data_IF_837829669936
#
_entry.id   IF_837829669936
#
_cell.length_a   1.000
_cell.length_b   1.000
_cell.length_c   1.000
_cell.angle_alpha   90.00
_cell.angle_beta   90.00
_cell.angle_gamma   90.00
#
_symmetry.space_group_name_H-M   'P 1'
#
loop_
_entity.id
_entity.type
_entity.pdbx_description
1 polymer ?
2 non-polymer ?
3 non-polymer ?
#
# COMPACT_ATOMS: atom_id res chain seq x y z
N UNK A 9 14.69 -28.44 -8.17
CA UNK A 9 13.93 -27.46 -7.36
C UNK A 9 12.54 -27.11 -7.90
N UNK A 10 12.22 -27.56 -9.12
CA UNK A 10 10.94 -27.26 -9.73
C UNK A 10 9.89 -28.34 -9.49
N UNK A 11 10.23 -29.42 -8.79
CA UNK A 11 9.29 -30.46 -8.48
C UNK A 11 8.69 -30.40 -7.10
N UNK A 12 8.99 -29.35 -6.32
CA UNK A 12 8.54 -29.28 -4.93
C UNK A 12 7.03 -29.36 -4.81
N UNK A 13 6.30 -28.75 -5.74
CA UNK A 13 4.84 -28.73 -5.65
C UNK A 13 4.19 -29.96 -6.28
N UNK A 14 4.83 -30.57 -7.28
CA UNK A 14 4.40 -31.88 -7.72
C UNK A 14 4.58 -32.92 -6.63
N UNK A 15 5.69 -32.83 -5.89
CA UNK A 15 5.92 -33.73 -4.76
C UNK A 15 4.83 -33.57 -3.71
N UNK A 16 4.60 -32.34 -3.27
CA UNK A 16 3.65 -32.06 -2.20
C UNK A 16 2.20 -32.23 -2.62
N UNK A 17 1.94 -32.53 -3.89
CA UNK A 17 0.56 -32.62 -4.36
C UNK A 17 -0.17 -31.30 -4.29
N UNK A 18 0.51 -30.21 -4.62
CA UNK A 18 -0.06 -28.86 -4.60
C UNK A 18 -0.19 -28.41 -6.06
N UNK A 19 -1.40 -28.14 -6.55
CA UNK A 19 -1.58 -27.81 -7.96
C UNK A 19 -1.00 -26.46 -8.30
N UNK A 20 -0.77 -26.25 -9.60
CA UNK A 20 -0.21 -25.00 -10.07
C UNK A 20 0.24 -25.09 -11.52
N UNK A 21 0.48 -23.94 -12.14
CA UNK A 21 0.93 -23.93 -13.53
C UNK A 21 2.29 -24.60 -13.69
N UNK A 22 2.50 -25.17 -14.87
CA UNK A 22 3.74 -25.89 -15.15
C UNK A 22 4.86 -24.90 -15.41
N UNK A 23 5.94 -24.92 -14.64
CA UNK A 23 7.02 -23.94 -14.84
C UNK A 23 7.95 -24.32 -15.98
N UNK A 24 8.49 -23.29 -16.62
CA UNK A 24 9.56 -23.45 -17.58
C UNK A 24 10.91 -23.44 -16.88
N UNK A 25 11.93 -24.04 -17.48
CA UNK A 25 13.26 -24.02 -16.84
C UNK A 25 13.79 -22.60 -16.68
N UNK A 26 14.41 -22.36 -15.52
CA UNK A 26 14.99 -21.08 -15.13
C UNK A 26 13.93 -20.01 -14.90
N UNK A 27 13.07 -19.77 -15.89
CA UNK A 27 12.08 -18.70 -15.77
C UNK A 27 11.01 -19.01 -14.74
N UNK A 28 10.89 -20.26 -14.30
CA UNK A 28 9.76 -20.61 -13.44
C UNK A 28 8.47 -20.31 -14.17
N UNK A 29 7.61 -19.50 -13.55
CA UNK A 29 6.36 -19.09 -14.16
C UNK A 29 6.32 -17.59 -14.48
N UNK A 30 7.49 -16.94 -14.59
CA UNK A 30 7.51 -15.47 -14.66
C UNK A 30 6.87 -14.97 -15.94
N UNK A 31 6.89 -15.79 -17.01
CA UNK A 31 6.25 -15.38 -18.26
C UNK A 31 4.77 -15.11 -18.08
N UNK A 32 4.13 -15.74 -17.08
CA UNK A 32 2.72 -15.49 -16.82
C UNK A 32 2.47 -14.12 -16.22
N UNK A 33 3.52 -13.38 -15.88
CA UNK A 33 3.35 -12.02 -15.37
C UNK A 33 3.16 -11.02 -16.50
N UNK A 34 2.82 -11.48 -17.72
CA UNK A 34 2.65 -10.55 -18.83
C UNK A 34 1.36 -9.74 -18.71
N UNK A 35 0.38 -10.25 -17.95
CA UNK A 35 -0.83 -9.50 -17.63
C UNK A 35 -0.74 -8.86 -16.25
N UNK A 36 0.41 -8.92 -15.60
CA UNK A 36 0.56 -8.37 -14.26
C UNK A 36 0.18 -9.34 -13.18
N UNK A 37 0.73 -9.13 -11.98
CA UNK A 37 0.47 -9.98 -10.82
C UNK A 37 -1.00 -10.25 -10.61
N UNK A 38 -1.80 -9.18 -10.71
CA UNK A 38 -3.22 -9.24 -10.37
C UNK A 38 -3.97 -10.24 -11.23
N UNK A 39 -3.89 -10.07 -12.56
CA UNK A 39 -4.59 -11.00 -13.45
C UNK A 39 -4.07 -12.42 -13.30
N UNK A 40 -2.78 -12.56 -13.04
CA UNK A 40 -2.18 -13.88 -12.85
C UNK A 40 -2.79 -14.61 -11.67
N UNK A 41 -2.80 -13.95 -10.50
CA UNK A 41 -3.34 -14.58 -9.30
C UNK A 41 -4.83 -14.84 -9.44
N UNK A 42 -5.56 -13.87 -10.00
CA UNK A 42 -7.00 -14.05 -10.21
C UNK A 42 -7.30 -15.32 -10.99
N UNK A 43 -6.53 -15.55 -12.07
CA UNK A 43 -6.69 -16.78 -12.84
C UNK A 43 -6.28 -17.99 -12.02
N UNK A 44 -5.09 -17.93 -11.42
CA UNK A 44 -4.59 -19.03 -10.59
C UNK A 44 -5.60 -19.39 -9.50
N UNK A 45 -6.17 -18.37 -8.86
CA UNK A 45 -7.21 -18.61 -7.84
C UNK A 45 -8.40 -19.37 -8.43
N UNK A 46 -8.73 -19.09 -9.69
CA UNK A 46 -9.85 -19.78 -10.34
C UNK A 46 -9.43 -21.13 -10.92
N UNK A 47 -8.15 -21.28 -11.26
CA UNK A 47 -7.68 -22.48 -11.93
C UNK A 47 -7.50 -23.65 -10.95
N UNK A 48 -7.09 -23.38 -9.72
CA UNK A 48 -6.71 -24.43 -8.79
C UNK A 48 -7.44 -24.40 -7.46
N UNK A 49 -7.92 -23.24 -7.02
CA UNK A 49 -8.78 -23.20 -5.85
C UNK A 49 -8.18 -22.53 -4.62
N UNK A 50 -8.22 -23.24 -3.49
CA UNK A 50 -7.85 -22.64 -2.21
C UNK A 50 -6.35 -22.50 -2.04
N UNK A 51 -5.56 -23.36 -2.67
CA UNK A 51 -4.10 -23.36 -2.53
C UNK A 51 -3.48 -23.77 -3.85
N UNK A 52 -2.47 -23.02 -4.28
CA UNK A 52 -1.69 -23.37 -5.46
C UNK A 52 -0.25 -22.93 -5.24
N UNK A 53 0.60 -23.27 -6.20
CA UNK A 53 2.01 -22.93 -6.11
C UNK A 53 2.56 -22.58 -7.47
N UNK A 54 3.70 -21.90 -7.44
CA UNK A 54 4.40 -21.50 -8.65
C UNK A 54 5.85 -21.17 -8.27
N UNK A 55 6.62 -20.68 -9.23
CA UNK A 55 8.06 -20.51 -9.08
C UNK A 55 8.48 -19.17 -9.68
N UNK A 56 8.84 -18.23 -8.82
CA UNK A 56 9.46 -16.98 -9.24
C UNK A 56 10.94 -17.26 -9.52
N UNK A 57 11.26 -17.52 -10.78
CA UNK A 57 12.57 -18.02 -11.14
C UNK A 57 12.79 -19.43 -10.63
N UNK A 58 13.66 -19.57 -9.62
CA UNK A 58 13.83 -20.83 -8.90
C UNK A 58 13.18 -20.81 -7.54
N UNK A 59 12.50 -19.71 -7.19
CA UNK A 59 11.96 -19.52 -5.85
C UNK A 59 10.55 -20.09 -5.77
N UNK A 60 10.31 -21.14 -4.99
CA UNK A 60 8.94 -21.67 -4.86
C UNK A 60 8.08 -20.73 -4.02
N UNK A 61 6.91 -20.39 -4.55
CA UNK A 61 5.96 -19.52 -3.86
C UNK A 61 4.64 -20.26 -3.72
N UNK A 62 4.12 -20.31 -2.50
CA UNK A 62 2.85 -20.96 -2.20
C UNK A 62 1.80 -19.90 -1.89
N UNK A 63 0.67 -19.97 -2.61
CA UNK A 63 -0.41 -19.00 -2.46
C UNK A 63 -1.54 -19.64 -1.67
N UNK A 64 -1.84 -19.09 -0.49
CA UNK A 64 -2.90 -19.58 0.38
C UNK A 64 -4.05 -18.58 0.35
N UNK A 65 -5.28 -19.11 0.36
CA UNK A 65 -6.48 -18.27 0.38
C UNK A 65 -7.43 -18.67 1.50
N UNK A 66 -6.98 -19.50 2.45
CA UNK A 66 -7.83 -19.94 3.54
C UNK A 66 -7.75 -18.94 4.69
N UNK A 67 -8.85 -18.32 5.09
CA UNK A 67 -8.78 -17.27 6.13
C UNK A 67 -8.15 -17.76 7.44
N UNK A 68 -8.44 -18.99 7.85
CA UNK A 68 -7.77 -19.55 9.01
C UNK A 68 -6.28 -19.76 8.74
N UNK A 69 -5.95 -20.25 7.54
CA UNK A 69 -4.55 -20.47 7.19
C UNK A 69 -3.82 -19.13 7.08
N UNK A 70 -4.49 -18.11 6.58
CA UNK A 70 -3.90 -16.78 6.50
C UNK A 70 -3.69 -16.21 7.91
N UNK A 71 -4.75 -16.26 8.74
CA UNK A 71 -4.63 -15.82 10.13
C UNK A 71 -3.53 -16.58 10.86
N UNK A 72 -3.32 -17.85 10.50
CA UNK A 72 -2.22 -18.61 11.10
C UNK A 72 -0.87 -18.02 10.72
N UNK A 73 -0.71 -17.66 9.45
CA UNK A 73 0.60 -17.22 8.96
C UNK A 73 0.88 -15.78 9.37
N UNK A 74 -0.09 -14.88 9.15
CA UNK A 74 0.13 -13.47 9.44
C UNK A 74 0.16 -13.19 10.94
N UNK A 75 -0.60 -13.95 11.74
CA UNK A 75 -0.80 -13.62 13.14
C UNK A 75 -0.23 -14.71 14.04
N UNK A 76 -0.79 -15.92 13.95
CA UNK A 76 -0.53 -16.94 14.95
C UNK A 76 0.92 -17.37 14.97
N UNK A 77 1.53 -17.56 13.81
CA UNK A 77 2.89 -18.09 13.70
C UNK A 77 3.82 -17.07 13.04
N UNK A 78 3.72 -15.81 13.46
CA UNK A 78 4.55 -14.77 12.86
C UNK A 78 5.93 -14.72 13.53
N UNK A 79 5.97 -14.53 14.85
CA UNK A 79 7.23 -14.41 15.57
C UNK A 79 8.09 -15.66 15.46
N UNK A 80 7.51 -16.80 15.06
CA UNK A 80 8.22 -18.08 15.06
C UNK A 80 8.68 -18.48 13.67
N UNK A 81 7.74 -18.58 12.72
CA UNK A 81 7.99 -19.17 11.43
C UNK A 81 7.97 -18.11 10.32
N UNK A 82 7.00 -17.19 10.35
CA UNK A 82 6.86 -16.28 9.23
C UNK A 82 7.16 -14.85 9.66
N UNK A 83 8.42 -14.56 9.99
CA UNK A 83 8.77 -13.24 10.52
C UNK A 83 9.07 -12.26 9.39
N UNK A 84 9.68 -12.74 8.31
CA UNK A 84 10.28 -11.88 7.30
C UNK A 84 9.63 -12.11 5.93
N UNK A 85 9.68 -11.08 5.10
CA UNK A 85 9.16 -11.09 3.75
C UNK A 85 10.20 -11.65 2.80
N UNK A 86 9.91 -11.60 1.50
CA UNK A 86 10.84 -12.11 0.50
C UNK A 86 12.11 -11.26 0.50
N UNK A 87 13.30 -11.88 0.50
CA UNK A 87 14.55 -11.10 0.46
C UNK A 87 14.59 -10.17 -0.75
N UNK A 88 15.13 -8.98 -0.54
CA UNK A 88 15.10 -7.92 -1.55
C UNK A 88 16.49 -7.30 -1.64
N UNK A 89 17.05 -7.28 -2.85
CA UNK A 89 18.35 -6.71 -3.07
C UNK A 89 18.61 -6.39 -4.53
N UNK A 90 19.67 -5.64 -4.81
CA UNK A 90 20.65 -5.05 -3.88
C UNK A 90 20.10 -3.85 -3.12
N UNK A 91 20.24 -3.82 -1.80
CA UNK A 91 19.66 -2.79 -0.97
C UNK A 91 20.73 -1.90 -0.34
N UNK A 92 21.87 -2.47 0.02
CA UNK A 92 22.94 -1.68 0.62
C UNK A 92 22.62 -1.36 2.06
N UNK A 93 22.77 -0.09 2.44
CA UNK A 93 22.44 0.33 3.80
C UNK A 93 20.94 0.23 4.07
N UNK A 94 20.12 0.13 3.02
CA UNK A 94 18.68 -0.04 3.16
C UNK A 94 18.30 -1.42 3.68
N UNK A 95 19.26 -2.32 3.87
CA UNK A 95 18.97 -3.60 4.51
C UNK A 95 18.43 -3.40 5.93
N UNK A 96 18.84 -2.30 6.58
CA UNK A 96 18.38 -2.00 7.93
C UNK A 96 17.00 -1.37 7.95
N UNK A 97 16.42 -1.07 6.80
CA UNK A 97 15.08 -0.51 6.74
C UNK A 97 14.07 -1.49 7.34
N UNK A 98 13.05 -0.94 8.01
CA UNK A 98 12.13 -1.78 8.77
C UNK A 98 11.35 -2.70 7.84
N UNK A 99 10.92 -2.18 6.69
CA UNK A 99 10.24 -3.01 5.70
C UNK A 99 11.16 -4.04 5.06
N UNK A 100 12.45 -4.00 5.38
CA UNK A 100 13.45 -4.84 4.73
C UNK A 100 14.19 -5.67 5.77
N UNK A 101 14.32 -5.15 6.98
CA UNK A 101 15.04 -5.84 8.04
C UNK A 101 14.34 -7.14 8.42
N UNK A 102 15.10 -8.02 9.07
CA UNK A 102 14.66 -9.36 9.37
C UNK A 102 14.94 -9.72 10.83
N UNK A 103 14.10 -10.59 11.38
CA UNK A 103 14.35 -11.34 12.62
C UNK A 103 14.54 -10.36 13.78
N UNK A 104 15.59 -10.51 14.59
CA UNK A 104 15.74 -9.71 15.81
C UNK A 104 16.02 -8.25 15.48
N UNK A 105 16.65 -7.97 14.34
CA UNK A 105 16.84 -6.59 13.93
C UNK A 105 15.51 -5.90 13.68
N UNK A 106 14.55 -6.62 13.08
CA UNK A 106 13.24 -6.04 12.81
C UNK A 106 12.46 -5.81 14.10
N UNK A 107 12.48 -6.80 15.01
CA UNK A 107 11.73 -6.68 16.26
C UNK A 107 12.16 -5.44 17.04
N UNK A 108 13.44 -5.11 16.99
CA UNK A 108 13.96 -3.92 17.67
C UNK A 108 13.43 -2.65 17.01
N UNK A 109 13.50 -2.58 15.68
CA UNK A 109 13.03 -1.40 14.97
C UNK A 109 11.53 -1.23 15.09
N UNK A 110 10.77 -2.33 14.99
CA UNK A 110 9.32 -2.22 15.04
C UNK A 110 8.85 -1.73 16.42
N UNK A 111 9.62 -2.04 17.47
CA UNK A 111 9.32 -1.51 18.79
C UNK A 111 9.73 -0.04 18.90
N UNK A 112 10.89 0.30 18.35
CA UNK A 112 11.40 1.67 18.47
C UNK A 112 10.57 2.65 17.66
N UNK A 113 9.91 2.19 16.60
CA UNK A 113 9.12 3.06 15.73
C UNK A 113 7.62 2.90 15.91
N UNK A 114 7.18 1.96 16.75
CA UNK A 114 5.75 1.83 17.04
C UNK A 114 5.16 3.08 17.67
N UNK A 115 5.78 3.72 18.69
CA UNK A 115 5.12 4.87 19.33
C UNK A 115 5.19 6.17 18.53
N UNK A 116 5.32 6.05 17.21
CA UNK A 116 5.27 7.23 16.35
C UNK A 116 3.87 7.51 15.83
N UNK A 117 3.02 6.50 15.73
CA UNK A 117 1.66 6.65 15.25
C UNK A 117 0.65 6.25 16.32
N UNK A 118 0.92 6.60 17.57
CA UNK A 118 -0.06 6.39 18.62
C UNK A 118 -1.23 7.36 18.42
N UNK A 119 -2.33 7.08 19.13
CA UNK A 119 -3.52 7.93 19.01
C UNK A 119 -3.25 9.36 19.45
N UNK A 120 -2.24 9.59 20.28
CA UNK A 120 -1.91 10.92 20.71
C UNK A 120 -0.95 11.64 19.77
N UNK A 121 0.07 10.92 19.29
CA UNK A 121 1.00 11.51 18.34
C UNK A 121 0.32 11.92 17.04
N UNK A 122 -0.75 11.22 16.66
CA UNK A 122 -1.51 11.61 15.47
C UNK A 122 -2.36 12.85 15.77
N UNK A 123 -2.90 12.94 16.99
CA UNK A 123 -3.72 14.08 17.36
C UNK A 123 -2.93 15.38 17.34
N UNK A 124 -1.62 15.31 17.61
CA UNK A 124 -0.78 16.50 17.49
C UNK A 124 -0.51 16.86 16.04
N UNK A 125 -0.76 15.96 15.10
CA UNK A 125 -0.48 16.21 13.69
C UNK A 125 -1.64 16.87 12.96
N UNK A 126 -2.86 16.78 13.50
CA UNK A 126 -4.02 17.39 12.83
C UNK A 126 -3.89 18.90 12.73
N UNK A 127 -3.50 19.64 13.79
CA UNK A 127 -3.24 21.08 13.60
C UNK A 127 -2.13 21.37 12.61
N UNK A 128 -1.13 20.49 12.51
CA UNK A 128 -0.01 20.72 11.60
C UNK A 128 -0.42 20.38 10.16
N UNK A 129 -1.10 19.24 9.98
CA UNK A 129 -1.55 18.84 8.64
C UNK A 129 -2.61 19.79 8.08
N UNK A 130 -3.32 20.51 8.95
CA UNK A 130 -4.36 21.44 8.53
C UNK A 130 -3.85 22.66 7.78
N UNK A 131 -2.55 22.78 7.52
CA UNK A 131 -2.05 23.93 6.77
C UNK A 131 -1.99 23.66 5.28
N UNK A 132 -1.36 22.55 4.89
CA UNK A 132 -1.15 22.27 3.47
C UNK A 132 -2.42 21.85 2.75
N UNK A 133 -3.46 21.47 3.50
CA UNK A 133 -4.76 21.29 2.88
C UNK A 133 -5.29 22.59 2.31
N UNK A 134 -5.04 23.71 2.99
CA UNK A 134 -5.38 25.01 2.43
C UNK A 134 -4.46 25.37 1.27
N UNK A 135 -3.19 24.98 1.35
CA UNK A 135 -2.31 25.07 0.20
C UNK A 135 -2.82 24.15 -0.91
N UNK A 136 -3.47 23.04 -0.53
CA UNK A 136 -4.02 22.13 -1.54
C UNK A 136 -5.27 22.71 -2.19
N UNK A 137 -6.16 23.29 -1.40
CA UNK A 137 -7.36 23.92 -1.96
C UNK A 137 -6.98 25.11 -2.83
N UNK A 138 -6.04 25.93 -2.35
CA UNK A 138 -5.64 27.10 -3.11
C UNK A 138 -4.84 26.71 -4.36
N UNK A 139 -4.08 25.61 -4.30
CA UNK A 139 -3.45 25.11 -5.52
C UNK A 139 -4.48 24.53 -6.47
N UNK A 140 -5.55 23.95 -5.95
CA UNK A 140 -6.64 23.46 -6.78
C UNK A 140 -7.61 24.56 -7.20
N UNK A 141 -7.63 25.69 -6.48
CA UNK A 141 -8.50 26.80 -6.86
C UNK A 141 -8.00 27.52 -8.10
N UNK A 142 -6.72 27.38 -8.44
CA UNK A 142 -6.13 28.08 -9.58
C UNK A 142 -6.35 27.34 -10.90
N UNK A 143 -6.33 26.03 -10.88
CA UNK A 143 -6.57 25.23 -12.08
C UNK A 143 -8.03 24.84 -12.25
N UNK A 144 -8.92 25.38 -11.40
CA UNK A 144 -10.35 25.19 -11.56
C UNK A 144 -11.04 26.42 -12.14
N UNK A 145 -10.55 27.61 -11.76
CA UNK A 145 -11.05 28.83 -12.43
C UNK A 145 -10.75 28.60 -13.91
N UNK A 146 -9.63 27.94 -14.19
CA UNK A 146 -9.28 27.59 -15.59
C UNK A 146 -10.14 26.34 -15.83
N UNK A 147 -11.05 26.39 -16.80
CA UNK A 147 -11.89 25.21 -17.13
C UNK A 147 -11.12 24.17 -17.92
N UNK A 148 -10.24 23.42 -17.25
CA UNK A 148 -9.41 22.40 -17.94
C UNK A 148 -9.29 21.16 -17.06
N UNK A 149 -9.04 19.97 -17.63
CA UNK A 149 -8.83 18.76 -16.82
C UNK A 149 -7.69 18.93 -15.80
N UNK A 150 -7.60 18.05 -14.81
CA UNK A 150 -6.58 18.21 -13.73
C UNK A 150 -5.90 16.87 -13.42
N UNK A 151 -4.57 16.87 -13.25
CA UNK A 151 -3.87 15.63 -12.85
C UNK A 151 -3.95 15.54 -11.32
N UNK A 152 -4.66 14.54 -10.81
CA UNK A 152 -4.87 14.49 -9.36
C UNK A 152 -3.60 14.12 -8.61
N UNK A 153 -2.87 13.11 -9.07
CA UNK A 153 -1.71 12.63 -8.34
C UNK A 153 -0.64 13.70 -8.19
N UNK A 154 -0.56 14.64 -9.13
CA UNK A 154 0.41 15.73 -9.02
C UNK A 154 0.07 16.64 -7.84
N UNK A 155 -1.16 17.15 -7.81
CA UNK A 155 -1.56 18.02 -6.71
C UNK A 155 -1.76 17.23 -5.42
N UNK A 156 -2.07 15.93 -5.51
CA UNK A 156 -2.16 15.12 -4.31
C UNK A 156 -0.78 14.80 -3.77
N UNK A 157 0.13 14.38 -4.66
CA UNK A 157 1.49 14.08 -4.23
C UNK A 157 2.21 15.30 -3.71
N UNK A 158 2.01 16.46 -4.37
CA UNK A 158 2.56 17.71 -3.84
C UNK A 158 2.01 17.97 -2.44
N UNK A 159 0.71 17.72 -2.24
CA UNK A 159 0.14 17.80 -0.89
C UNK A 159 0.75 16.75 0.01
N UNK A 160 0.78 15.49 -0.44
CA UNK A 160 1.24 14.40 0.41
C UNK A 160 2.70 14.58 0.80
N UNK A 161 3.52 15.11 -0.11
CA UNK A 161 4.92 15.36 0.23
C UNK A 161 5.05 16.48 1.26
N UNK A 162 4.17 17.48 1.18
CA UNK A 162 4.16 18.53 2.19
C UNK A 162 3.86 17.96 3.57
N UNK A 163 3.01 16.94 3.63
CA UNK A 163 2.61 16.40 4.93
C UNK A 163 3.71 15.52 5.51
N UNK A 164 4.33 14.70 4.67
CA UNK A 164 5.28 13.71 5.18
C UNK A 164 6.56 14.38 5.68
N UNK A 165 6.98 15.46 5.03
CA UNK A 165 8.21 16.13 5.45
C UNK A 165 8.02 16.90 6.74
N UNK A 166 6.79 17.28 7.06
CA UNK A 166 6.50 18.07 8.27
C UNK A 166 6.01 17.22 9.43
N UNK A 167 5.25 16.16 9.17
CA UNK A 167 4.79 15.28 10.25
C UNK A 167 5.93 14.49 10.88
N UNK A 168 7.05 14.37 10.18
CA UNK A 168 8.19 13.56 10.68
C UNK A 168 9.31 14.48 11.17
N UNK A 169 9.73 15.44 10.33
CA UNK A 169 10.81 16.38 10.72
C UNK A 169 10.24 17.79 10.82
N UNK A 170 9.27 18.12 9.96
CA UNK A 170 8.61 19.45 10.02
C UNK A 170 9.31 20.47 9.15
N UNK A 171 8.75 20.77 7.98
CA UNK A 171 9.34 21.81 7.09
C UNK A 171 8.22 22.47 6.29
N UNK A 172 8.02 23.78 6.47
CA UNK A 172 6.98 24.51 5.71
C UNK A 172 7.43 24.59 4.25
N UNK A 173 6.87 23.72 3.39
CA UNK A 173 7.30 23.67 1.97
C UNK A 173 6.06 23.78 1.07
N UNK A 174 6.11 24.60 0.03
CA UNK A 174 4.97 24.62 -0.90
C UNK A 174 5.44 23.83 -2.11
N UNK A 175 4.91 22.62 -2.27
CA UNK A 175 5.38 21.73 -3.32
C UNK A 175 4.85 22.09 -4.70
N UNK A 176 5.04 23.34 -5.12
CA UNK A 176 4.98 23.69 -6.53
C UNK A 176 6.29 24.27 -7.04
N UNK A 182 11.90 11.26 -5.64
CA UNK A 182 12.77 10.25 -6.25
C UNK A 182 12.21 9.70 -7.55
N UNK A 183 11.25 8.80 -7.45
CA UNK A 183 10.61 8.20 -8.61
C UNK A 183 9.22 7.66 -8.24
N UNK A 197 9.48 -4.97 -13.78
CA UNK A 197 9.52 -5.26 -15.24
C UNK A 197 10.92 -4.87 -15.75
N UNK A 198 11.39 -3.61 -15.63
CA UNK A 198 12.64 -3.18 -16.28
C UNK A 198 13.97 -3.91 -16.03
N UNK A 199 14.46 -3.85 -14.79
CA UNK A 199 15.70 -4.59 -14.44
C UNK A 199 15.28 -5.71 -13.46
N UNK A 200 14.38 -5.38 -12.53
CA UNK A 200 13.96 -6.37 -11.55
C UNK A 200 13.53 -7.68 -12.21
N UNK A 201 13.23 -7.64 -13.51
CA UNK A 201 12.97 -8.87 -14.27
C UNK A 201 14.15 -9.83 -14.15
N UNK A 202 15.36 -9.30 -14.14
CA UNK A 202 16.56 -10.13 -14.00
C UNK A 202 16.84 -10.51 -12.56
N UNK A 203 16.25 -9.79 -11.60
CA UNK A 203 16.45 -10.13 -10.19
C UNK A 203 15.94 -11.53 -9.89
N UNK A 204 14.76 -11.87 -10.41
CA UNK A 204 14.07 -13.07 -9.95
C UNK A 204 14.61 -14.33 -10.62
N UNK A 205 15.10 -14.23 -11.86
CA UNK A 205 15.77 -15.37 -12.46
C UNK A 205 17.24 -15.42 -12.05
N UNK A 206 17.80 -14.29 -11.61
CA UNK A 206 19.17 -14.23 -11.09
C UNK A 206 19.16 -13.73 -9.65
N UNK A 207 18.52 -14.46 -8.72
CA UNK A 207 18.66 -14.08 -7.31
C UNK A 207 20.04 -14.39 -6.77
N UNK A 208 20.77 -15.27 -7.44
CA UNK A 208 22.18 -15.49 -7.15
C UNK A 208 23.03 -14.28 -7.49
N UNK A 209 22.54 -13.39 -8.34
CA UNK A 209 23.24 -12.17 -8.68
C UNK A 209 23.03 -11.04 -7.67
N UNK A 210 22.08 -11.17 -6.76
CA UNK A 210 21.91 -10.14 -5.72
C UNK A 210 23.15 -10.03 -4.85
N UNK A 211 23.75 -11.12 -4.34
CA UNK A 211 25.01 -10.97 -3.60
C UNK A 211 26.10 -10.31 -4.43
N UNK A 212 26.10 -10.51 -5.75
CA UNK A 212 27.07 -9.84 -6.62
C UNK A 212 26.90 -8.33 -6.53
N UNK A 213 25.67 -7.85 -6.70
CA UNK A 213 25.43 -6.42 -6.79
C UNK A 213 25.62 -5.73 -5.44
N UNK A 214 25.45 -6.45 -4.33
CA UNK A 214 25.66 -5.87 -3.02
C UNK A 214 27.13 -5.51 -2.77
N UNK A 215 28.07 -6.17 -3.47
CA UNK A 215 29.48 -5.86 -3.31
C UNK A 215 29.98 -4.84 -4.32
N UNK A 216 29.11 -4.36 -5.21
CA UNK A 216 29.45 -3.32 -6.17
C UNK A 216 28.83 -1.97 -5.82
N UNK A 217 28.24 -1.86 -4.63
CA UNK A 217 27.45 -0.69 -4.23
C UNK A 217 26.30 -0.43 -5.20
N UNK A 218 25.96 -1.40 -6.04
CA UNK A 218 24.79 -1.27 -6.89
C UNK A 218 23.54 -1.32 -6.03
N UNK A 219 22.57 -0.46 -6.35
CA UNK A 219 21.39 -0.31 -5.53
C UNK A 219 20.17 -0.16 -6.43
N UNK A 220 19.09 -0.87 -6.09
CA UNK A 220 17.83 -0.69 -6.78
C UNK A 220 17.31 0.74 -6.60
N UNK A 221 17.77 1.43 -5.56
CA UNK A 221 17.50 2.83 -5.38
C UNK A 221 18.69 3.61 -5.87
N UNK A 222 18.57 4.38 -6.96
CA UNK A 222 19.76 4.99 -7.57
C UNK A 222 20.60 5.77 -6.59
N UNK A 223 21.91 5.55 -6.63
CA UNK A 223 22.82 6.03 -5.60
C UNK A 223 22.88 7.55 -5.52
N UNK A 224 22.28 8.27 -6.46
CA UNK A 224 22.18 9.72 -6.35
C UNK A 224 20.90 10.17 -5.66
N UNK A 225 19.88 9.32 -5.62
CA UNK A 225 18.69 9.62 -4.84
C UNK A 225 18.97 9.45 -3.35
N UNK A 226 19.70 8.38 -3.00
CA UNK A 226 20.05 8.16 -1.60
C UNK A 226 21.12 9.15 -1.13
N UNK A 227 22.14 9.38 -1.97
CA UNK A 227 23.16 10.36 -1.61
C UNK A 227 22.57 11.75 -1.41
N UNK A 228 21.52 12.07 -2.15
CA UNK A 228 20.76 13.28 -1.87
C UNK A 228 20.23 13.29 -0.44
N UNK A 229 20.10 12.12 0.19
CA UNK A 229 19.55 12.00 1.54
C UNK A 229 20.53 11.41 2.55
N UNK A 230 21.55 10.66 2.11
CA UNK A 230 22.60 10.23 3.03
C UNK A 230 23.27 11.40 3.72
N UNK A 231 23.04 12.63 3.25
CA UNK A 231 23.43 13.83 3.96
C UNK A 231 22.26 14.71 4.35
N UNK A 232 21.17 14.71 3.58
CA UNK A 232 20.03 15.58 3.85
C UNK A 232 19.37 15.26 5.18
N UNK A 233 19.40 14.00 5.61
CA UNK A 233 18.87 13.67 6.92
C UNK A 233 19.83 14.10 8.01
N UNK A 234 21.13 13.92 7.79
CA UNK A 234 22.11 14.55 8.66
C UNK A 234 22.03 16.07 8.57
N UNK A 235 21.53 16.58 7.44
CA UNK A 235 21.25 17.99 7.23
C UNK A 235 19.94 18.43 7.86
N UNK A 251 8.68 12.12 14.12
CA UNK A 251 9.38 10.86 13.85
C UNK A 251 10.89 11.03 13.95
N UNK A 252 11.41 12.11 13.34
CA UNK A 252 12.83 12.41 13.46
C UNK A 252 13.21 12.65 14.92
N UNK A 253 12.37 13.36 15.66
CA UNK A 253 12.62 13.59 17.08
C UNK A 253 12.50 12.35 17.96
N UNK A 254 11.49 11.50 17.70
CA UNK A 254 11.27 10.21 18.37
C UNK A 254 12.35 9.14 18.01
N UNK A 255 13.39 9.41 17.22
CA UNK A 255 14.42 8.43 16.91
C UNK A 255 15.69 8.64 17.73
N UNK A 256 16.24 9.87 17.71
CA UNK A 256 17.41 10.16 18.52
C UNK A 256 17.06 10.13 20.00
N UNK A 257 15.82 10.46 20.34
CA UNK A 257 15.41 10.44 21.75
C UNK A 257 15.36 9.02 22.29
N UNK A 258 15.07 8.04 21.44
CA UNK A 258 15.17 6.63 21.81
C UNK A 258 16.53 6.05 21.46
N UNK A 259 17.48 6.89 21.05
CA UNK A 259 18.87 6.47 20.88
C UNK A 259 19.68 6.77 22.15
N UNK A 269 20.45 0.03 21.00
CA UNK A 269 19.68 1.21 20.68
C UNK A 269 19.77 1.50 19.19
N UNK A 270 19.49 2.73 18.79
CA UNK A 270 19.39 3.10 17.38
C UNK A 270 20.66 3.80 16.90
N UNK A 271 21.03 3.51 15.67
CA UNK A 271 22.21 4.06 15.00
C UNK A 271 21.83 5.31 14.21
N UNK A 272 22.68 5.69 13.26
CA UNK A 272 22.50 6.91 12.48
C UNK A 272 22.30 6.66 10.99
N UNK A 273 23.14 5.82 10.37
CA UNK A 273 22.88 5.46 8.98
C UNK A 273 21.58 4.69 8.85
N UNK A 274 21.18 3.98 9.90
CA UNK A 274 19.87 3.34 9.94
C UNK A 274 18.75 4.35 10.13
N UNK A 275 19.03 5.48 10.80
CA UNK A 275 18.03 6.54 10.92
C UNK A 275 17.66 7.10 9.55
N UNK A 276 18.66 7.25 8.67
CA UNK A 276 18.39 7.74 7.32
C UNK A 276 17.54 6.74 6.56
N UNK A 277 17.87 5.45 6.68
CA UNK A 277 17.15 4.41 5.94
C UNK A 277 15.68 4.37 6.32
N UNK A 278 15.36 4.57 7.61
CA UNK A 278 13.96 4.60 8.03
C UNK A 278 13.27 5.86 7.51
N UNK A 279 14.00 6.97 7.43
CA UNK A 279 13.42 8.17 6.84
C UNK A 279 13.02 7.94 5.39
N UNK A 280 13.87 7.24 4.63
CA UNK A 280 13.57 6.95 3.23
C UNK A 280 12.29 6.13 3.10
N UNK A 281 12.15 5.11 3.96
CA UNK A 281 10.96 4.26 3.93
C UNK A 281 9.71 5.11 4.18
N UNK A 282 9.74 5.92 5.24
CA UNK A 282 8.58 6.74 5.59
C UNK A 282 8.29 7.78 4.51
N UNK A 283 9.33 8.45 4.01
CA UNK A 283 9.12 9.52 3.04
C UNK A 283 8.51 8.98 1.75
N UNK A 284 8.93 7.79 1.32
CA UNK A 284 8.26 7.16 0.19
C UNK A 284 6.84 6.76 0.55
N UNK A 285 6.69 6.00 1.65
CA UNK A 285 5.39 5.48 2.05
C UNK A 285 4.33 6.58 2.11
N UNK A 286 4.66 7.67 2.79
CA UNK A 286 3.69 8.75 2.92
C UNK A 286 3.44 9.50 1.63
N UNK A 287 4.41 9.54 0.73
CA UNK A 287 4.20 10.22 -0.54
C UNK A 287 3.35 9.37 -1.47
N UNK A 288 3.91 8.25 -1.93
CA UNK A 288 3.32 7.53 -3.05
C UNK A 288 2.00 6.90 -2.68
N UNK A 289 1.95 6.18 -1.55
CA UNK A 289 0.74 5.48 -1.16
C UNK A 289 -0.43 6.45 -0.98
N UNK A 290 -0.20 7.57 -0.30
CA UNK A 290 -1.27 8.52 -0.04
C UNK A 290 -1.75 9.16 -1.34
N UNK A 291 -0.83 9.60 -2.18
CA UNK A 291 -1.21 10.20 -3.45
C UNK A 291 -1.93 9.20 -4.35
N UNK A 292 -1.45 7.96 -4.38
CA UNK A 292 -2.00 6.97 -5.29
C UNK A 292 -3.42 6.59 -4.91
N UNK A 293 -3.68 6.36 -3.63
CA UNK A 293 -5.03 5.98 -3.20
C UNK A 293 -5.99 7.15 -3.34
N UNK A 294 -5.53 8.37 -3.07
CA UNK A 294 -6.38 9.54 -3.29
C UNK A 294 -6.75 9.69 -4.75
N UNK A 295 -5.84 9.34 -5.66
CA UNK A 295 -6.14 9.33 -7.08
C UNK A 295 -7.27 8.36 -7.39
N UNK A 296 -7.18 7.15 -6.82
CA UNK A 296 -8.23 6.15 -7.02
C UNK A 296 -9.55 6.60 -6.45
N UNK A 297 -9.52 7.29 -5.30
CA UNK A 297 -10.76 7.68 -4.64
C UNK A 297 -11.49 8.75 -5.44
N UNK A 298 -10.76 9.76 -5.93
CA UNK A 298 -11.42 10.81 -6.69
C UNK A 298 -11.89 10.30 -8.05
N UNK A 299 -11.23 9.30 -8.61
CA UNK A 299 -11.73 8.68 -9.83
C UNK A 299 -13.08 8.00 -9.57
N UNK A 300 -13.15 7.22 -8.49
CA UNK A 300 -14.37 6.47 -8.20
C UNK A 300 -15.53 7.41 -7.86
N UNK A 301 -15.25 8.51 -7.18
CA UNK A 301 -16.30 9.47 -6.89
C UNK A 301 -16.82 10.12 -8.16
N UNK A 302 -15.94 10.38 -9.13
CA UNK A 302 -16.36 11.02 -10.38
C UNK A 302 -17.23 10.09 -11.22
N UNK A 303 -16.83 8.83 -11.34
CA UNK A 303 -17.61 7.87 -12.12
C UNK A 303 -18.84 7.35 -11.40
N UNK A 304 -18.98 7.67 -10.10
CA UNK A 304 -20.16 7.34 -9.32
C UNK A 304 -20.59 8.61 -8.59
N UNK A 305 -21.30 9.50 -9.29
CA UNK A 305 -21.58 10.82 -8.69
C UNK A 305 -22.50 10.77 -7.48
N UNK A 306 -23.40 9.79 -7.40
CA UNK A 306 -24.30 9.71 -6.26
C UNK A 306 -23.53 9.54 -4.96
N UNK A 307 -22.46 8.74 -4.99
CA UNK A 307 -21.62 8.56 -3.81
C UNK A 307 -20.94 9.87 -3.43
N UNK A 308 -20.57 10.67 -4.43
CA UNK A 308 -19.84 11.90 -4.16
C UNK A 308 -20.72 12.92 -3.44
N UNK A 309 -21.97 13.07 -3.90
CA UNK A 309 -22.88 14.01 -3.24
C UNK A 309 -23.22 13.54 -1.83
N UNK A 310 -23.59 12.27 -1.67
CA UNK A 310 -23.88 11.74 -0.34
C UNK A 310 -22.67 11.87 0.58
N UNK A 311 -21.46 11.92 0.00
CA UNK A 311 -20.27 12.16 0.79
C UNK A 311 -20.16 13.63 1.18
N UNK A 312 -20.40 14.53 0.21
CA UNK A 312 -20.38 15.96 0.51
C UNK A 312 -21.46 16.35 1.51
N UNK A 313 -22.57 15.61 1.53
CA UNK A 313 -23.65 15.93 2.48
C UNK A 313 -23.23 15.62 3.91
N UNK A 314 -22.53 14.50 4.13
CA UNK A 314 -22.05 14.15 5.46
C UNK A 314 -20.91 15.06 5.89
N UNK A 315 -20.10 15.54 4.94
CA UNK A 315 -18.98 16.40 5.29
C UNK A 315 -19.47 17.75 5.80
N UNK A 316 -20.53 18.28 5.18
CA UNK A 316 -21.12 19.54 5.64
C UNK A 316 -22.05 19.36 6.83
N UNK A 317 -22.45 18.13 7.14
CA UNK A 317 -23.26 17.89 8.33
C UNK A 317 -22.39 17.86 9.58
N UNK A 318 -21.29 17.12 9.55
CA UNK A 318 -20.38 17.09 10.69
C UNK A 318 -19.60 18.39 10.79
N UNK A 319 -19.28 19.02 9.65
CA UNK A 319 -18.52 20.26 9.60
C UNK A 319 -19.34 21.31 8.85
N UNK A 320 -20.31 21.94 9.52
CA UNK A 320 -21.08 23.00 8.86
C UNK A 320 -20.26 24.27 8.70
N UNK A 321 -20.67 25.08 7.72
CA UNK A 321 -19.98 26.32 7.33
C UNK A 321 -18.55 26.06 6.87
N UNK A 322 -18.29 24.86 6.34
CA UNK A 322 -16.94 24.44 5.91
C UNK A 322 -15.97 24.50 7.08
N UNK A 323 -16.28 23.74 8.12
CA UNK A 323 -15.50 23.76 9.34
C UNK A 323 -14.18 23.02 9.16
N UNK A 324 -13.15 23.38 9.94
CA UNK A 324 -11.88 22.69 9.85
C UNK A 324 -11.97 21.29 10.41
N UNK A 325 -11.58 20.27 9.65
CA UNK A 325 -11.64 18.90 10.15
C UNK A 325 -10.65 18.67 11.29
N UNK A 326 -11.17 18.29 12.45
CA UNK A 326 -10.37 17.94 13.60
C UNK A 326 -10.28 16.43 13.73
N UNK A 327 -9.46 15.97 14.69
CA UNK A 327 -9.26 14.53 14.88
C UNK A 327 -10.58 13.82 15.14
N UNK A 328 -11.38 14.35 16.06
CA UNK A 328 -12.58 13.65 16.49
C UNK A 328 -13.70 13.71 15.47
N UNK A 329 -13.76 14.75 14.65
CA UNK A 329 -14.76 14.81 13.60
C UNK A 329 -14.43 13.91 12.42
N UNK A 330 -13.15 13.54 12.26
CA UNK A 330 -12.76 12.68 11.13
C UNK A 330 -13.20 11.25 11.39
N UNK A 331 -13.07 10.77 12.62
CA UNK A 331 -13.49 9.41 12.95
C UNK A 331 -15.01 9.27 13.03
N UNK A 332 -15.75 10.38 13.00
CA UNK A 332 -17.20 10.31 13.05
C UNK A 332 -17.81 10.04 11.67
N UNK A 333 -17.17 10.53 10.61
CA UNK A 333 -17.71 10.42 9.26
C UNK A 333 -17.59 8.97 8.79
N UNK A 334 -18.69 8.22 8.92
CA UNK A 334 -18.69 6.81 8.58
C UNK A 334 -18.83 6.57 7.08
N UNK A 335 -19.56 7.43 6.36
CA UNK A 335 -19.61 7.27 4.91
C UNK A 335 -18.28 7.61 4.27
N UNK A 336 -17.53 8.55 4.86
CA UNK A 336 -16.15 8.78 4.43
C UNK A 336 -15.32 7.53 4.59
N UNK A 337 -15.46 6.86 5.74
CA UNK A 337 -14.73 5.61 5.97
C UNK A 337 -15.16 4.53 4.99
N UNK A 338 -16.45 4.47 4.66
CA UNK A 338 -16.94 3.47 3.74
C UNK A 338 -16.39 3.68 2.33
N UNK A 339 -16.32 4.94 1.89
CA UNK A 339 -15.72 5.24 0.59
C UNK A 339 -14.25 4.85 0.59
N UNK A 340 -13.55 5.09 1.70
CA UNK A 340 -12.12 4.78 1.77
C UNK A 340 -11.89 3.28 1.71
N UNK A 341 -12.63 2.51 2.53
CA UNK A 341 -12.43 1.06 2.57
C UNK A 341 -12.72 0.42 1.22
N UNK A 342 -13.84 0.80 0.59
CA UNK A 342 -14.24 0.18 -0.66
C UNK A 342 -13.22 0.46 -1.78
N UNK A 343 -12.70 1.69 -1.85
CA UNK A 343 -11.68 1.98 -2.84
C UNK A 343 -10.43 1.13 -2.59
N UNK A 344 -10.04 0.97 -1.32
CA UNK A 344 -8.93 0.11 -0.97
C UNK A 344 -9.22 -1.36 -1.27
N UNK A 345 -10.49 -1.75 -1.30
CA UNK A 345 -10.81 -3.11 -1.73
C UNK A 345 -10.49 -3.31 -3.20
N UNK A 346 -10.94 -2.37 -4.05
CA UNK A 346 -10.66 -2.49 -5.47
C UNK A 346 -9.19 -2.26 -5.80
N UNK A 347 -8.51 -1.43 -5.02
CA UNK A 347 -7.13 -1.05 -5.30
C UNK A 347 -6.26 -1.18 -4.06
N UNK A 348 -5.98 -2.42 -3.62
CA UNK A 348 -4.97 -2.59 -2.56
C UNK A 348 -3.63 -2.39 -3.26
N UNK A 349 -3.03 -1.22 -3.08
CA UNK A 349 -1.73 -0.91 -3.73
C UNK A 349 -0.75 -2.07 -3.59
N UNK A 350 -0.78 -2.80 -2.47
CA UNK A 350 0.22 -3.82 -2.23
C UNK A 350 -0.04 -5.11 -3.00
N UNK A 351 -1.31 -5.39 -3.35
CA UNK A 351 -1.70 -6.53 -4.18
C UNK A 351 -1.49 -7.79 -3.34
N UNK A 352 -0.28 -7.99 -2.82
CA UNK A 352 0.13 -9.24 -2.22
C UNK A 352 0.77 -9.00 -0.86
N UNK A 353 0.55 -9.95 0.05
CA UNK A 353 1.27 -10.04 1.31
C UNK A 353 2.13 -11.30 1.28
N UNK A 354 3.38 -11.17 1.70
CA UNK A 354 4.33 -12.27 1.57
C UNK A 354 5.11 -12.50 2.85
N UNK A 355 5.39 -13.76 3.15
CA UNK A 355 6.20 -14.17 4.29
C UNK A 355 7.08 -15.34 3.88
N UNK A 356 8.31 -15.35 4.37
CA UNK A 356 9.24 -16.45 4.10
C UNK A 356 9.11 -17.47 5.22
N UNK A 357 8.67 -18.68 4.87
CA UNK A 357 8.71 -19.79 5.80
C UNK A 357 10.16 -20.09 6.18
N UNK A 358 10.45 -20.00 7.48
CA UNK A 358 11.83 -20.12 7.94
C UNK A 358 12.11 -21.43 8.67
N UNK A 359 11.14 -22.34 8.73
CA UNK A 359 11.39 -23.72 9.16
C UNK A 359 10.16 -24.54 8.85
N UNK A 360 10.35 -25.86 8.75
CA UNK A 360 9.25 -26.77 8.42
C UNK A 360 8.09 -26.59 9.38
N UNK A 361 6.89 -26.54 8.82
CA UNK A 361 5.66 -26.45 9.60
C UNK A 361 4.56 -27.25 8.93
N UNK A 362 3.51 -27.52 9.70
CA UNK A 362 2.29 -28.18 9.23
C UNK A 362 1.11 -27.33 9.71
N UNK A 363 0.88 -26.21 9.04
CA UNK A 363 -0.18 -25.30 9.43
C UNK A 363 -1.51 -25.82 8.88
N UNK A 364 -2.53 -25.83 9.73
CA UNK A 364 -3.91 -26.18 9.35
C UNK A 364 -3.97 -27.39 8.42
N UNK A 365 -3.22 -28.43 8.78
CA UNK A 365 -3.25 -29.68 8.07
C UNK A 365 -2.43 -29.75 6.79
N UNK A 366 -1.65 -28.72 6.49
CA UNK A 366 -0.83 -28.69 5.28
C UNK A 366 0.63 -28.50 5.66
N UNK A 367 1.49 -29.42 5.25
CA UNK A 367 2.91 -29.24 5.44
C UNK A 367 3.44 -28.15 4.51
N UNK A 368 4.35 -27.34 5.03
CA UNK A 368 5.00 -26.30 4.26
C UNK A 368 6.49 -26.39 4.51
N UNK A 369 7.32 -26.67 3.50
CA UNK A 369 8.74 -26.89 3.74
C UNK A 369 9.50 -25.60 3.95
N UNK A 370 10.71 -25.74 4.49
CA UNK A 370 11.54 -24.59 4.82
C UNK A 370 11.96 -23.87 3.56
N UNK A 371 11.82 -22.53 3.57
CA UNK A 371 12.24 -21.68 2.47
C UNK A 371 11.13 -21.18 1.59
N UNK A 372 9.95 -21.81 1.62
CA UNK A 372 8.88 -21.43 0.71
C UNK A 372 8.38 -20.04 1.06
N UNK A 373 8.23 -19.19 0.04
CA UNK A 373 7.63 -17.88 0.22
C UNK A 373 6.12 -18.05 0.20
N UNK A 374 5.48 -17.75 1.33
CA UNK A 374 4.03 -17.84 1.47
C UNK A 374 3.43 -16.50 1.07
N UNK A 375 2.52 -16.51 0.10
CA UNK A 375 1.96 -15.31 -0.48
C UNK A 375 0.43 -15.35 -0.38
N UNK A 376 -0.16 -14.23 0.01
CA UNK A 376 -1.61 -14.07 0.08
C UNK A 376 -2.02 -13.14 -1.06
N UNK A 377 -2.75 -13.62 -2.07
CA UNK A 377 -3.15 -12.75 -3.21
C UNK A 377 -4.25 -11.77 -2.82
N UNK A 378 -3.85 -10.64 -2.25
CA UNK A 378 -4.82 -9.68 -1.72
C UNK A 378 -5.74 -9.16 -2.81
N UNK A 379 -5.17 -8.78 -3.97
CA UNK A 379 -6.01 -8.32 -5.07
C UNK A 379 -6.99 -9.38 -5.51
N UNK A 380 -6.58 -10.65 -5.51
CA UNK A 380 -7.47 -11.73 -5.91
C UNK A 380 -8.61 -11.90 -4.91
N UNK A 381 -8.31 -11.85 -3.62
CA UNK A 381 -9.33 -12.10 -2.61
C UNK A 381 -10.34 -10.95 -2.57
N UNK A 382 -9.88 -9.72 -2.75
CA UNK A 382 -10.78 -8.57 -2.72
C UNK A 382 -11.79 -8.59 -3.86
N UNK A 383 -11.64 -9.49 -4.84
CA UNK A 383 -12.52 -9.55 -5.99
C UNK A 383 -13.05 -10.97 -6.20
N UNK A 384 -13.08 -11.79 -5.17
CA UNK A 384 -13.57 -13.15 -5.29
C UNK A 384 -15.09 -13.17 -5.18
N UNK A 385 -15.81 -13.64 -6.19
CA UNK A 385 -17.28 -13.74 -6.05
C UNK A 385 -17.74 -14.67 -4.95
N UNK A 386 -16.90 -15.60 -4.49
CA UNK A 386 -17.24 -16.44 -3.35
C UNK A 386 -17.17 -15.70 -2.02
N UNK A 387 -16.98 -14.38 -2.07
CA UNK A 387 -17.13 -13.51 -0.92
C UNK A 387 -17.84 -12.20 -1.24
N UNK A 388 -17.73 -11.68 -2.46
CA UNK A 388 -18.23 -10.36 -2.82
C UNK A 388 -19.30 -10.49 -3.90
N UNK A 389 -20.50 -9.97 -3.61
CA UNK A 389 -21.53 -9.86 -4.63
C UNK A 389 -21.18 -8.77 -5.63
N UNK A 390 -21.24 -9.11 -6.92
CA UNK A 390 -20.90 -8.21 -8.01
C UNK A 390 -19.58 -7.51 -7.71
N UNK A 391 -18.46 -8.22 -7.78
CA UNK A 391 -17.23 -7.71 -7.16
C UNK A 391 -16.59 -6.54 -7.88
N UNK A 392 -16.76 -6.42 -9.19
CA UNK A 392 -16.13 -5.33 -9.92
C UNK A 392 -16.82 -3.99 -9.73
N UNK A 393 -18.00 -3.97 -9.10
CA UNK A 393 -18.76 -2.72 -8.96
C UNK A 393 -18.33 -1.97 -7.71
N UNK A 394 -18.26 -0.65 -7.82
CA UNK A 394 -17.91 0.21 -6.69
C UNK A 394 -19.15 0.40 -5.83
N UNK A 395 -19.13 -0.14 -4.62
CA UNK A 395 -20.29 -0.13 -3.73
C UNK A 395 -19.81 0.05 -2.30
N UNK A 396 -19.72 1.30 -1.82
CA UNK A 396 -19.30 1.52 -0.43
C UNK A 396 -20.26 0.97 0.61
N UNK A 397 -21.50 0.62 0.22
CA UNK A 397 -22.45 0.06 1.18
C UNK A 397 -22.01 -1.31 1.69
N UNK A 398 -20.97 -1.91 1.12
CA UNK A 398 -20.41 -3.13 1.69
C UNK A 398 -19.88 -2.89 3.10
N UNK A 399 -19.46 -1.66 3.40
CA UNK A 399 -18.80 -1.35 4.66
C UNK A 399 -19.66 -0.51 5.60
N UNK A 400 -20.98 -0.52 5.39
CA UNK A 400 -21.86 0.08 6.37
C UNK A 400 -21.96 -0.83 7.60
N UNK A 401 -22.36 -0.23 8.72
CA UNK A 401 -22.49 -1.00 9.96
C UNK A 401 -23.60 -2.04 9.87
N UNK A 402 -24.40 -2.03 8.81
CA UNK A 402 -25.35 -3.09 8.56
C UNK A 402 -24.72 -4.27 7.82
N UNK A 403 -23.63 -4.04 7.08
CA UNK A 403 -22.99 -5.08 6.30
C UNK A 403 -21.52 -5.31 6.64
N UNK A 404 -20.90 -4.44 7.44
CA UNK A 404 -19.47 -4.55 7.69
C UNK A 404 -19.09 -5.81 8.46
N UNK A 405 -20.06 -6.55 8.98
CA UNK A 405 -19.77 -7.76 9.73
C UNK A 405 -19.77 -9.04 8.90
N UNK A 406 -20.30 -9.00 7.68
CA UNK A 406 -20.24 -10.13 6.77
C UNK A 406 -18.94 -10.15 5.97
N UNK A 407 -17.86 -9.64 6.57
CA UNK A 407 -16.60 -9.43 5.87
C UNK A 407 -15.47 -10.00 6.71
N UNK A 408 -14.74 -10.96 6.17
CA UNK A 408 -13.67 -11.62 6.90
C UNK A 408 -12.43 -10.72 6.90
N UNK A 409 -11.91 -10.32 8.08
CA UNK A 409 -10.75 -9.42 8.09
C UNK A 409 -9.45 -10.14 7.74
N UNK A 410 -9.59 -11.38 7.27
CA UNK A 410 -8.48 -12.11 6.68
C UNK A 410 -8.73 -12.40 5.20
N UNK A 411 -9.78 -11.83 4.63
CA UNK A 411 -9.93 -11.69 3.19
C UNK A 411 -9.70 -10.25 2.76
N UNK A 412 -10.33 -9.30 3.44
CA UNK A 412 -10.08 -7.88 3.23
C UNK A 412 -8.92 -7.47 4.14
N UNK A 413 -7.73 -7.39 3.55
CA UNK A 413 -6.51 -7.03 4.28
C UNK A 413 -5.71 -6.02 3.48
N UNK A 414 -6.23 -4.79 3.34
CA UNK A 414 -5.48 -3.77 2.60
C UNK A 414 -4.30 -3.21 3.37
N UNK A 415 -4.18 -3.52 4.66
CA UNK A 415 -3.06 -3.07 5.48
C UNK A 415 -2.31 -4.23 6.10
N UNK A 416 -2.48 -5.44 5.58
CA UNK A 416 -1.87 -6.61 6.17
C UNK A 416 -2.60 -7.04 7.43
N UNK A 417 -1.87 -7.78 8.27
CA UNK A 417 -2.38 -8.24 9.55
C UNK A 417 -1.23 -8.80 10.37
N UNK A 418 -1.44 -8.86 11.68
CA UNK A 418 -0.43 -9.39 12.58
C UNK A 418 0.65 -8.39 12.92
N UNK A 419 1.71 -8.87 13.57
CA UNK A 419 2.77 -7.95 14.04
C UNK A 419 3.52 -7.23 12.94
N UNK A 420 3.38 -7.65 11.67
CA UNK A 420 4.10 -7.03 10.57
C UNK A 420 3.20 -6.22 9.65
N UNK A 421 1.99 -5.90 10.10
CA UNK A 421 1.07 -5.16 9.24
C UNK A 421 1.60 -3.75 9.02
N UNK A 422 0.89 -2.97 8.21
CA UNK A 422 1.30 -1.60 7.91
C UNK A 422 1.40 -0.79 9.18
N UNK A 423 2.62 -0.34 9.50
CA UNK A 423 2.83 0.38 10.75
C UNK A 423 2.13 1.72 10.73
N UNK A 424 2.03 2.35 9.56
CA UNK A 424 1.41 3.66 9.45
C UNK A 424 0.00 3.60 8.91
N UNK A 425 -0.73 2.55 9.28
CA UNK A 425 -2.11 2.39 8.81
C UNK A 425 -2.99 3.52 9.32
N UNK A 426 -2.88 3.84 10.62
CA UNK A 426 -3.75 4.85 11.21
C UNK A 426 -3.41 6.25 10.72
N UNK A 427 -2.13 6.52 10.43
CA UNK A 427 -1.76 7.81 9.87
C UNK A 427 -2.31 7.97 8.46
N UNK A 428 -2.18 6.94 7.62
CA UNK A 428 -2.60 7.02 6.23
C UNK A 428 -4.10 7.25 6.11
N UNK A 429 -4.89 6.59 6.96
CA UNK A 429 -6.33 6.83 6.97
C UNK A 429 -6.64 8.25 7.42
N UNK A 430 -5.92 8.74 8.43
CA UNK A 430 -6.13 10.10 8.92
C UNK A 430 -5.66 11.12 7.89
N UNK A 431 -4.49 10.90 7.29
CA UNK A 431 -3.96 11.87 6.32
C UNK A 431 -4.88 11.97 5.11
N UNK A 432 -5.37 10.83 4.61
CA UNK A 432 -6.25 10.86 3.44
C UNK A 432 -7.59 11.50 3.77
N UNK A 433 -8.16 11.18 4.93
CA UNK A 433 -9.49 11.69 5.26
C UNK A 433 -9.48 13.20 5.48
N UNK A 434 -8.41 13.73 6.09
CA UNK A 434 -8.27 15.18 6.20
C UNK A 434 -8.16 15.84 4.83
N UNK A 435 -7.59 15.12 3.85
CA UNK A 435 -7.47 15.65 2.51
C UNK A 435 -8.79 15.58 1.75
N UNK A 436 -9.55 14.49 1.93
CA UNK A 436 -10.83 14.35 1.25
C UNK A 436 -11.85 15.32 1.80
N UNK A 437 -11.84 15.56 3.12
CA UNK A 437 -12.78 16.49 3.72
C UNK A 437 -12.56 17.89 3.15
N UNK A 438 -11.32 18.37 3.22
CA UNK A 438 -11.04 19.76 2.83
C UNK A 438 -11.28 20.00 1.35
N UNK A 439 -11.06 18.99 0.52
CA UNK A 439 -11.18 19.15 -0.93
C UNK A 439 -12.63 18.96 -1.38
N UNK A 440 -13.33 17.97 -0.86
CA UNK A 440 -14.74 17.81 -1.20
C UNK A 440 -15.62 18.86 -0.53
N UNK A 441 -15.09 19.61 0.43
CA UNK A 441 -15.82 20.74 1.01
C UNK A 441 -15.87 21.93 0.07
N UNK A 442 -14.97 22.00 -0.90
CA UNK A 442 -14.86 23.16 -1.78
C UNK A 442 -15.11 22.85 -3.25
N UNK A 443 -14.88 21.62 -3.70
CA UNK A 443 -14.96 21.30 -5.11
C UNK A 443 -15.80 20.05 -5.33
N UNK A 444 -16.32 19.93 -6.55
CA UNK A 444 -16.88 18.70 -7.08
C UNK A 444 -16.01 18.22 -8.25
N UNK A 445 -16.17 16.96 -8.61
CA UNK A 445 -15.28 16.32 -9.57
C UNK A 445 -16.11 15.58 -10.63
N UNK A 446 -15.90 15.96 -11.89
CA UNK A 446 -16.55 15.35 -13.03
C UNK A 446 -15.52 14.73 -13.96
N UNK A 447 -15.87 13.65 -14.65
CA UNK A 447 -14.95 13.10 -15.66
C UNK A 447 -14.78 14.05 -16.82
N UNK A 448 -13.67 13.88 -17.53
CA UNK A 448 -13.35 14.66 -18.72
C UNK A 448 -13.39 13.76 -19.95
N UNK A 449 -13.22 14.39 -21.11
CA UNK A 449 -13.17 13.65 -22.37
C UNK A 449 -11.99 12.70 -22.39
N UNK A 450 -10.87 13.07 -21.77
CA UNK A 450 -9.66 12.27 -21.74
C UNK A 450 -9.60 11.35 -20.52
N UNK A 451 -10.59 11.40 -19.64
CA UNK A 451 -10.64 10.50 -18.50
C UNK A 451 -10.79 9.04 -18.97
N UNK A 452 -9.97 8.16 -18.41
CA UNK A 452 -9.93 6.77 -18.81
C UNK A 452 -11.06 6.01 -18.11
N UNK A 453 -12.08 5.61 -18.87
CA UNK A 453 -13.21 4.89 -18.34
C UNK A 453 -13.54 3.73 -19.28
N UNK A 454 -13.49 2.48 -18.83
CA UNK A 454 -13.16 2.03 -17.47
C UNK A 454 -11.67 2.17 -17.19
N UNK A 455 -11.28 2.41 -15.95
CA UNK A 455 -9.87 2.62 -15.61
C UNK A 455 -9.10 1.33 -15.79
N UNK A 456 -8.10 1.35 -16.67
CA UNK A 456 -7.20 0.22 -16.83
C UNK A 456 -6.12 0.25 -15.75
N UNK A 457 -5.88 -0.88 -15.11
CA UNK A 457 -4.79 -0.98 -14.18
C UNK A 457 -3.46 -1.10 -14.93
N UNK A 458 -2.37 -0.71 -14.27
CA UNK A 458 -1.05 -0.92 -14.93
C UNK A 458 -0.78 -2.43 -14.91
N UNK A 459 0.27 -2.86 -15.61
CA UNK A 459 0.64 -4.30 -15.60
C UNK A 459 2.02 -4.43 -14.96
N UNK A 460 2.41 -3.45 -14.15
CA UNK A 460 3.74 -3.47 -13.52
C UNK A 460 3.71 -4.15 -12.17
N UNK A 461 4.43 -3.61 -11.18
CA UNK A 461 4.48 -4.20 -9.84
C UNK A 461 3.91 -3.27 -8.79
N UNK A 462 3.16 -2.26 -9.24
CA UNK A 462 2.48 -1.35 -8.29
C UNK A 462 1.08 -1.09 -8.83
N UNK A 463 0.07 -1.09 -7.95
CA UNK A 463 -1.31 -0.88 -8.46
C UNK A 463 -1.43 0.57 -8.89
N UNK A 464 -0.90 0.89 -10.06
CA UNK A 464 -0.98 2.27 -10.59
C UNK A 464 -1.82 2.25 -11.87
N UNK A 465 -2.55 3.32 -12.22
CA UNK A 465 -3.27 3.39 -13.49
C UNK A 465 -2.33 3.57 -14.67
N UNK A 466 -2.73 3.00 -15.81
CA UNK A 466 -2.00 3.19 -17.06
C UNK A 466 -1.89 4.66 -17.41
N UNK A 467 -3.03 5.27 -17.75
CA UNK A 467 -3.07 6.72 -17.91
C UNK A 467 -3.26 7.39 -16.56
N UNK A 468 -2.55 8.48 -16.29
CA UNK A 468 -2.79 9.24 -15.06
C UNK A 468 -4.24 9.68 -14.96
N UNK A 469 -4.73 9.82 -13.73
CA UNK A 469 -6.13 10.09 -13.48
C UNK A 469 -6.37 11.59 -13.63
N UNK A 470 -7.14 11.96 -14.65
CA UNK A 470 -7.47 13.36 -14.92
C UNK A 470 -8.97 13.53 -14.85
N UNK A 471 -9.42 14.60 -14.19
CA UNK A 471 -10.83 14.89 -14.04
C UNK A 471 -11.06 16.40 -14.10
N UNK A 472 -12.31 16.78 -14.32
CA UNK A 472 -12.69 18.18 -14.26
C UNK A 472 -13.08 18.55 -12.84
N UNK A 473 -12.70 19.75 -12.42
CA UNK A 473 -12.95 20.24 -11.07
C UNK A 473 -13.81 21.49 -11.16
N UNK A 474 -14.82 21.57 -10.29
CA UNK A 474 -15.74 22.69 -10.26
C UNK A 474 -15.88 23.19 -8.83
N UNK A 475 -16.01 24.50 -8.68
CA UNK A 475 -15.98 25.17 -7.39
C UNK A 475 -17.39 25.40 -6.88
N UNK A 476 -17.65 24.95 -5.65
CA UNK A 476 -18.96 25.13 -5.02
C UNK A 476 -19.11 26.53 -4.44
X LIG B 1 3.72 -2.30 5.30
X LIG B 1 -0.38 -0.94 3.07
X LIG B 1 0.60 3.71 3.97
X LIG B 1 4.63 2.36 6.36
X LIG B 1 2.52 -2.34 4.61
X LIG B 1 1.84 -3.53 4.16
X LIG B 1 0.71 -3.16 3.54
X LIG B 1 0.63 -1.71 3.59
X LIG B 1 -0.34 -4.09 2.89
X LIG B 1 2.32 -4.99 4.33
X LIG B 1 1.61 -5.66 5.51
X LIG B 1 2.07 -7.08 5.62
X LIG B 1 1.42 -7.86 6.38
X LIG B 1 3.06 -7.45 4.96
X LIG B 1 -0.48 0.43 3.12
X LIG B 1 -1.57 1.22 2.57
X LIG B 1 -1.30 2.51 2.81
X LIG B 1 -0.03 2.57 3.53
X LIG B 1 -2.78 0.59 1.84
X LIG B 1 -2.11 3.80 2.46
X LIG B 1 -3.26 3.82 1.78
X LIG B 1 1.75 3.76 4.74
X LIG B 1 2.33 4.93 5.35
X LIG B 1 3.43 4.58 6.00
X LIG B 1 3.61 3.15 5.85
X LIG B 1 1.75 6.37 5.25
X LIG B 1 4.33 5.59 6.78
X LIG B 1 5.51 5.25 7.29
X LIG B 1 4.76 0.99 6.25
X LIG B 1 5.88 0.19 6.70
X LIG B 1 5.63 -1.09 6.41
X LIG B 1 4.34 -1.16 5.76
X LIG B 1 7.14 0.74 7.40
X LIG B 1 6.56 -2.29 6.73
X LIG B 1 6.03 -2.98 7.98
X LIG B 1 7.12 -3.76 8.66
X LIG B 1 7.09 -3.83 9.92
X LIG B 1 8.02 -4.28 7.96
X LIG B 1 1.76 -1.25 4.25
X LIG B 1 0.44 1.29 3.69
X LIG B 1 2.56 2.68 5.06
X LIG B 1 3.85 0.12 5.67
X LIG B 1 2.14 0.73 4.70
X LIG C 1 10.29 -1.81 -1.00
X LIG C 1 11.15 -0.85 -1.90
X LIG C 1 11.30 0.61 -1.44
X LIG C 1 11.63 3.32 -0.61
X LIG C 1 10.74 2.99 -1.63
X LIG C 1 10.59 1.66 -2.03
X LIG C 1 9.63 -1.14 0.26
X LIG C 1 7.44 -0.59 1.60
X LIG C 1 7.80 0.93 1.89
X LIG C 1 6.64 1.96 1.86
X LIG C 1 5.23 1.37 1.73
X LIG C 1 4.45 1.04 2.85
X LIG C 1 3.34 0.57 0.41
X LIG C 1 4.62 1.10 0.50
X LIG C 1 8.00 -5.20 1.04
X LIG C 1 6.72 -4.34 0.95
X LIG C 1 6.07 -3.86 2.11
X LIG C 1 4.91 -3.08 2.04
X LIG C 1 4.35 -2.76 0.81
X LIG C 1 4.97 -3.22 -0.35
X LIG C 1 9.01 -7.31 -3.25
X LIG C 1 8.87 -6.07 -2.33
X LIG C 1 9.10 -4.95 -0.09
X LIG C 1 10.50 -4.60 0.53
X LIG C 1 12.20 0.98 -0.42
X LIG C 1 12.36 2.30 -0.01
X LIG C 1 2.65 0.28 1.59
X LIG C 1 6.13 -3.99 -0.27
X LIG C 1 7.82 -7.66 -3.85
X LIG C 1 9.83 -7.13 -4.31
X LIG C 1 9.43 -8.45 -2.67
X LIG C 1 9.21 -6.14 -1.00
X LIG C 1 8.20 -1.16 0.43
X LIG C 1 3.21 0.51 2.81
X LIG C 1 8.45 -5.06 -2.89
X LIG C 1 10.32 -0.64 1.13
X LIG C 1 11.41 -3.28 -0.46
#
# INVERSE_FOLDING_TARGET
>A
MAYLYGTHSHGLFKKLGIPGPTPLPFLGNILSYHKGFCMFDMECHKKYGKVWGFYDGQQPVLAITDPDMIKTVLVKECYSVFTNRRPFGPVGFMKSAISIAEDEEWKRLRSLLSPTFTSGKLKEMVPIIAQYGDVLVRNLRREAETGKPVTLKDVFGAYSMDVITSTSFGVNIDSLNNPQDPFVENTKKLLRFDFLDPFFLSITVFPFLIPILEVLNICVFPREVTNFLRKSVKRMKESRLEDTQKHRVDFLQLMIDSQNSKETESHKALSDLELVAQSIIFIFAGYETTSSVLSFIMYELATHPDVQQKLQEEIDAVLPNKAPPTYDTVLQMEYLDMVVNETLRLFPIAMRLERVCKKDVEINGMFIPKGVVVMIPSYALHRDPKYWTEPEKFLPERFSKKNKDNIDPYIYTPFGSGPRNCIGMRFALMNMKLALIRVLQNFSFKPCKETQIPLKLSLGGLLQPEKPVVLKVESRDGTVSGAHHHH
>B hetero
1 HEM CHA CHB CHC CHD C1A C2A C3A C4A CMA CAA CBA CGA O1A O2A C1B C2B C3B C4B CMB CAB CBB C1C C2C C3C C4C CMC CAC CBC C1D C2D C3D C4D CMD CAD CBD CGD O1D O2D NA NB NC ND FE
>C hetero
1 A1A08 C11 C12 C13 C16 C17 C18 C19 C22 C23 C24 C25 C26 C29 C30 C31 C32 C33 C34 C35 C36 C02 C05 C08 C09 C14 C15 C28 C37 F01 F03 F04 N07 N21 N27 O06 O20 S10
#
